data_IF_098948344719
#
_entry.id   IF_098948344719
#
_cell.length_a   1.000
_cell.length_b   1.000
_cell.length_c   1.000
_cell.angle_alpha   90.00
_cell.angle_beta   90.00
_cell.angle_gamma   90.00
#
_symmetry.space_group_name_H-M   'P 1'
#
loop_
_entity.id
_entity.type
_entity.pdbx_description
1 polymer ?
#
# COMPACT_ATOMS: atom_id res chain seq x y z
N UNK A 1 -20.29 18.54 -18.00
CA UNK A 1 -21.02 18.77 -17.38
C UNK A 1 -21.28 19.38 -16.08
N UNK A 2 -21.61 20.19 -15.18
CA UNK A 2 -21.42 20.92 -14.41
C UNK A 2 -22.38 20.14 -13.41
N UNK A 3 -22.61 19.39 -12.16
CA UNK A 3 -23.41 19.03 -11.34
C UNK A 3 -23.49 20.58 -10.37
N UNK A 4 -25.05 21.37 -10.60
CA UNK A 4 -25.15 22.46 -9.85
C UNK A 4 -25.55 21.90 -8.18
N UNK A 5 -25.68 20.81 -8.11
CA UNK A 5 -26.19 20.41 -6.77
C UNK A 5 -24.99 19.65 -6.20
N UNK A 6 -24.99 20.39 -4.63
CA UNK A 6 -23.91 18.89 -3.78
C UNK A 6 -24.16 17.82 -3.54
N UNK A 7 -22.78 17.22 -4.03
CA UNK A 7 -23.32 15.82 -3.93
C UNK A 7 -22.52 15.64 -2.56
N UNK A 8 -22.65 13.36 -2.69
CA UNK A 8 -23.26 13.36 -0.92
C UNK A 8 -21.98 13.31 0.09
N UNK A 9 -20.52 13.72 -0.67
CA UNK A 9 -19.56 14.03 0.09
C UNK A 9 -19.45 15.80 0.48
N UNK A 10 -20.43 16.39 -0.04
CA UNK A 10 -20.53 17.58 0.43
C UNK A 10 -19.33 18.56 -1.15
N UNK A 11 -19.16 18.22 -2.07
CA UNK A 11 -17.88 18.47 -2.68
C UNK A 11 -19.45 18.92 -3.87
N UNK A 12 -18.75 19.82 -4.98
CA UNK A 12 -19.20 20.29 -6.68
C UNK A 12 -18.26 19.31 -7.12
N UNK A 13 -19.13 18.73 -8.59
CA UNK A 13 -17.78 18.30 -9.64
C UNK A 13 -18.42 18.82 -10.57
N UNK A 14 -17.62 19.38 -11.69
CA UNK A 14 -17.08 19.66 -13.03
C UNK A 14 -16.90 18.76 -13.73
N UNK A 15 -17.00 18.52 -14.69
CA UNK A 15 -16.84 17.19 -15.65
C UNK A 15 -16.28 17.79 -16.81
N UNK A 16 -14.75 18.11 -16.99
CA UNK A 16 -14.01 18.73 -18.25
C UNK A 16 -14.34 17.20 -19.03
N UNK A 17 -14.29 17.89 -20.35
CA UNK A 17 -14.25 16.54 -21.47
C UNK A 17 -12.51 17.00 -22.16
N UNK A 18 -11.70 16.03 -21.90
CA UNK A 18 -10.64 16.36 -22.22
C UNK A 18 -10.28 15.75 -23.04
N UNK A 19 -10.26 15.94 -24.47
CA UNK A 19 -10.04 14.93 -25.58
C UNK A 19 -9.00 14.42 -25.91
N UNK A 20 -9.59 12.75 -26.35
CA UNK A 20 -8.06 11.73 -26.38
C UNK A 20 -6.61 12.30 -27.43
N UNK A 21 -6.60 13.01 -28.05
CA UNK A 21 -6.33 13.89 -29.24
C UNK A 21 -4.93 15.23 -28.36
N UNK A 22 -5.83 15.56 -27.35
CA UNK A 22 -4.72 16.53 -26.87
C UNK A 22 -3.44 16.14 -26.33
N UNK A 23 -2.27 16.34 -26.53
CA UNK A 23 -1.21 15.26 -25.70
C UNK A 23 -1.24 15.93 -24.52
N UNK A 24 -1.14 14.79 -23.91
CA UNK A 24 -1.00 14.52 -22.14
C UNK A 24 0.31 16.30 -22.26
N UNK A 25 0.36 17.04 -22.21
CA UNK A 25 1.77 18.13 -22.12
C UNK A 25 1.57 18.01 -20.12
N UNK A 26 2.68 17.34 -19.69
CA UNK A 26 2.98 17.43 -18.04
C UNK A 26 3.50 18.75 -18.33
N UNK A 27 2.99 18.93 -16.75
CA UNK A 27 4.04 20.37 -16.47
C UNK A 27 5.02 20.43 -16.52
N UNK A 28 6.04 21.23 -17.29
CA UNK A 28 7.59 21.56 -17.61
C UNK A 28 7.64 23.19 -17.12
N UNK A 29 8.50 22.57 -16.09
CA UNK A 29 8.88 24.20 -16.12
C UNK A 29 10.08 24.51 -16.49
N UNK A 30 10.31 26.11 -17.16
CA UNK A 30 11.49 26.14 -17.75
C UNK A 30 12.74 26.80 -16.83
N UNK A 31 12.48 26.50 -15.30
CA UNK A 31 13.38 27.34 -14.19
C UNK A 31 14.33 25.79 -13.90
N UNK A 32 15.56 25.86 -14.50
CA UNK A 32 16.50 23.99 -14.04
C UNK A 32 16.22 24.74 -12.29
N UNK A 33 16.98 22.83 -11.92
CA UNK A 33 16.54 22.67 -10.75
C UNK A 33 17.69 23.76 -9.85
N UNK A 34 17.54 24.16 -8.96
CA UNK A 34 18.46 25.00 -8.21
C UNK A 34 19.64 23.88 -7.80
N UNK A 35 20.76 24.40 -7.06
CA UNK A 35 21.97 23.54 -7.01
C UNK A 35 21.78 23.57 -5.97
N UNK A 36 21.37 23.72 -4.28
CA UNK A 36 21.33 23.74 -3.21
C UNK A 36 20.13 22.38 -3.66
N UNK A 37 19.48 22.27 -4.66
CA UNK A 37 18.82 20.65 -4.36
C UNK A 37 19.24 19.66 -5.18
N UNK A 38 20.62 19.76 -5.44
CA UNK A 38 21.30 18.61 -6.08
C UNK A 38 21.52 17.73 -5.13
N UNK A 39 20.90 16.56 -5.46
CA UNK A 39 20.87 15.18 -4.55
C UNK A 39 20.03 15.22 -3.41
N UNK A 40 19.15 16.19 -3.88
CA UNK A 40 17.69 16.36 -2.53
C UNK A 40 16.51 15.63 -3.98
N UNK A 41 15.36 15.64 -3.03
CA UNK A 41 14.57 15.10 -3.64
C UNK A 41 13.59 16.77 -4.25
N UNK A 42 13.90 17.25 -5.59
CA UNK A 42 13.37 18.46 -6.10
C UNK A 42 12.04 18.04 -6.40
N UNK A 43 11.46 19.10 -6.15
CA UNK A 43 10.07 19.25 -7.14
C UNK A 43 9.61 20.51 -7.02
N UNK A 44 9.07 20.74 -8.02
CA UNK A 44 8.29 21.91 -8.23
C UNK A 44 7.04 22.00 -7.70
N UNK A 45 6.86 23.20 -7.00
CA UNK A 45 5.69 23.56 -6.41
C UNK A 45 4.87 24.52 -7.41
N UNK A 46 3.91 24.39 -8.42
CA UNK A 46 3.34 24.92 -8.94
C UNK A 46 2.98 26.40 -8.22
N UNK A 47 2.02 26.16 -6.90
CA UNK A 47 1.42 27.30 -6.15
C UNK A 47 2.56 28.86 -6.05
N UNK A 48 3.71 27.88 -5.67
CA UNK A 48 4.68 29.21 -5.06
C UNK A 48 5.41 29.86 -6.24
N UNK A 49 5.44 28.61 -7.44
CA UNK A 49 6.50 28.75 -8.94
C UNK A 49 7.72 28.57 -8.52
N UNK A 50 7.91 27.84 -7.20
CA UNK A 50 9.43 27.31 -7.09
C UNK A 50 10.01 25.78 -7.02
N UNK A 51 11.20 25.62 -6.78
CA UNK A 51 11.86 24.41 -6.75
C UNK A 51 11.69 24.19 -5.06
N UNK A 52 11.25 23.26 -4.11
CA UNK A 52 11.22 23.15 -2.83
C UNK A 52 12.32 21.42 -3.01
N UNK A 53 12.67 21.53 -1.85
CA UNK A 53 13.32 20.01 -1.05
C UNK A 53 11.87 19.03 -0.61
N UNK A 54 11.58 18.52 -1.31
CA UNK A 54 10.28 17.50 -0.65
C UNK A 54 10.22 16.92 0.45
N UNK A 55 11.67 15.88 0.70
CA UNK A 55 12.39 15.76 1.93
C UNK A 55 12.09 14.27 1.90
N UNK A 56 10.14 13.90 1.39
CA UNK A 56 10.46 12.44 0.82
C UNK A 56 10.24 12.10 -0.49
N UNK A 57 10.70 10.92 -1.01
CA UNK A 57 10.50 10.29 -2.39
C UNK A 57 9.23 9.11 -2.11
N UNK A 58 8.29 9.88 -2.72
CA UNK A 58 7.10 9.09 -2.32
C UNK A 58 6.91 7.39 -2.70
N UNK A 59 8.03 7.37 -3.85
CA UNK A 59 8.45 6.10 -4.57
C UNK A 59 9.04 6.02 -3.21
N UNK A 60 10.02 5.57 -2.48
CA UNK A 60 10.99 5.63 -1.24
C UNK A 60 9.62 5.22 0.10
N UNK A 61 8.61 6.21 0.26
CA UNK A 61 7.50 5.79 1.53
C UNK A 61 6.77 4.86 1.01
N UNK A 62 6.34 4.63 -0.45
CA UNK A 62 5.12 3.31 -0.86
C UNK A 62 6.31 2.11 -0.60
N UNK A 63 7.64 1.94 -0.66
CA UNK A 63 8.14 0.96 -0.73
C UNK A 63 8.72 0.65 0.83
N UNK A 64 8.18 1.53 1.35
CA UNK A 64 8.59 1.22 2.78
C UNK A 64 7.20 0.66 3.50
N UNK A 65 6.27 1.01 3.08
CA UNK A 65 5.11 0.87 3.56
C UNK A 65 4.92 -0.71 2.86
N UNK A 66 5.33 -0.80 1.77
CA UNK A 66 4.85 -2.27 0.97
C UNK A 66 5.50 -3.48 1.87
N UNK A 67 7.09 -3.08 2.12
CA UNK A 67 7.86 -3.60 3.11
C UNK A 67 7.50 -4.28 4.25
N UNK A 68 6.55 -2.96 4.99
CA UNK A 68 6.25 -3.02 6.31
C UNK A 68 5.13 -4.39 6.02
N UNK A 69 3.43 -3.93 5.16
CA UNK A 69 2.84 -5.05 5.18
C UNK A 69 3.40 -6.38 4.67
N UNK A 70 4.27 -6.53 3.42
CA UNK A 70 4.89 -8.28 3.52
C UNK A 70 5.40 -8.84 4.71
N UNK A 71 5.72 -8.32 5.79
CA UNK A 71 6.64 -8.42 6.98
C UNK A 71 5.08 -8.95 7.89
N UNK A 72 4.47 -8.05 8.26
CA UNK A 72 3.06 -8.35 8.79
C UNK A 72 2.30 -9.86 8.08
N UNK A 73 2.41 -9.84 6.97
CA UNK A 73 1.97 -11.36 6.39
C UNK A 73 2.57 -12.39 6.44
N UNK A 74 3.76 -12.01 6.61
CA UNK A 74 4.87 -13.46 6.99
C UNK A 74 4.26 -14.03 8.47
N UNK A 75 4.44 -12.69 9.61
CA UNK A 75 4.15 -13.27 10.55
C UNK A 75 2.93 -13.72 11.10
N UNK A 76 1.72 -13.60 10.08
CA UNK A 76 0.25 -14.48 9.98
C UNK A 76 0.61 -15.56 9.25
N UNK A 77 1.24 -15.93 8.37
CA UNK A 77 1.69 -17.00 8.24
C UNK A 77 2.03 -17.97 8.72
N UNK A 78 3.43 -17.38 9.76
CA UNK A 78 4.02 -17.93 10.32
C UNK A 78 3.27 -18.72 11.76
N UNK A 79 2.40 -17.87 12.07
CA UNK A 79 1.15 -17.76 13.27
C UNK A 79 0.24 -19.26 12.44
N UNK A 80 -0.49 -18.90 11.43
CA UNK A 80 -1.33 -20.05 10.73
C UNK A 80 -0.38 -21.35 10.79
N UNK A 81 0.74 -21.49 10.01
CA UNK A 81 1.27 -22.42 10.32
C UNK A 81 1.62 -23.50 11.45
N UNK A 82 1.48 -22.53 12.36
CA UNK A 82 1.91 -23.11 13.69
C UNK A 82 0.82 -23.58 14.25
N UNK A 83 -0.33 -23.01 14.25
CA UNK A 83 -1.82 -23.53 14.53
C UNK A 83 -2.40 -24.70 13.79
N UNK A 84 -2.17 -24.84 12.88
CA UNK A 84 -2.53 -25.86 11.81
C UNK A 84 -1.55 -26.92 12.58
N UNK A 85 -0.64 -27.25 12.85
CA UNK A 85 0.49 -27.92 13.35
C UNK A 85 0.18 -28.25 14.40
N UNK A 86 -0.12 -27.52 15.24
CA UNK A 86 -1.11 -27.41 16.58
C UNK A 86 -2.41 -28.73 16.53
N UNK A 87 -3.46 -28.33 15.63
CA UNK A 87 -4.73 -28.68 15.09
C UNK A 87 -4.62 -29.99 14.89
N UNK A 88 -3.25 -30.25 13.81
CA UNK A 88 -2.91 -31.54 13.26
C UNK A 88 -2.41 -32.67 14.55
N UNK A 89 -1.58 -32.36 15.22
CA UNK A 89 -1.61 -32.96 16.52
C UNK A 89 -2.37 -33.35 17.43
N UNK A 90 -3.27 -32.27 17.48
CA UNK A 90 -4.37 -32.96 18.46
C UNK A 90 -5.56 -33.18 17.80
N UNK A 91 -5.95 -33.63 16.10
CA UNK A 91 -6.87 -34.14 15.89
C UNK A 91 -6.38 -35.64 15.85
N UNK A 92 -4.75 -35.67 15.43
CA UNK A 92 -3.80 -37.47 15.69
C UNK A 92 -4.11 -38.05 16.71
N UNK A 93 -4.06 -36.74 18.13
CA UNK A 93 -4.20 -37.52 19.45
C UNK A 93 -5.60 -37.89 19.64
N UNK A 94 -6.82 -37.72 19.14
CA UNK A 94 -8.35 -37.90 19.32
C UNK A 94 -8.48 -38.82 18.42
N UNK A 95 -8.00 -39.53 16.85
CA UNK A 95 -8.08 -40.18 16.52
C UNK A 95 -7.47 -41.57 16.27
N UNK A 96 -6.24 -41.55 17.13
CA UNK A 96 -5.69 -42.80 17.78
C UNK A 96 -6.08 -42.99 19.12
N UNK A 97 -7.19 -44.87 18.62
CA UNK A 97 -7.52 -45.35 19.42
C UNK A 97 -6.59 -45.74 20.50
N UNK A 98 -5.74 -45.42 21.70
CA UNK A 98 -4.89 -46.25 22.25
C UNK A 98 -5.57 -47.36 22.40
N UNK A 99 -5.00 -48.57 22.10
CA UNK A 99 -4.98 -49.96 22.15
C UNK A 99 -5.02 -50.38 23.49
N UNK A 100 -5.72 -50.02 24.02
CA UNK A 100 -5.90 -50.79 25.37
C UNK A 100 -6.18 -52.20 25.61
N UNK A 101 -4.92 -52.75 25.37
CA UNK A 101 -5.05 -54.22 25.65
C UNK A 101 -4.44 -54.40 26.92
N UNK A 102 -6.27 -54.20 27.88
CA UNK A 102 -6.10 -54.67 29.09
C UNK A 102 -6.00 -56.31 29.01
N UNK A 103 -4.91 -56.68 29.28
CA UNK A 103 -4.26 -58.32 30.17
C UNK A 103 -5.20 -58.44 30.88
N UNK A 104 -6.85 -58.66 31.05
CA UNK A 104 -7.24 -59.62 31.59
C UNK A 104 -7.15 -61.11 31.56
N UNK A 105 -7.10 -62.03 32.55
CA UNK A 105 -7.13 -63.46 33.29
C UNK A 105 -6.00 -63.88 33.12
#
# INVERSE_FOLDING_TARGET
>A
MTYPVQQQDGNFYHIDYVPQYVPVEYPKTTDPIPAELQGKIAKYDWQTSEWIDSGIDPTTAAITALQANAAMLMLQFTTIKSTLAGLQKQISSLTNPATTTTKEA
#
